data_IF_552345743620
#
_entry.id   IF_552345743620
#
_cell.length_a   1.000
_cell.length_b   1.000
_cell.length_c   1.000
_cell.angle_alpha   90.00
_cell.angle_beta   90.00
_cell.angle_gamma   90.00
#
_symmetry.space_group_name_H-M   'P 1'
#
loop_
_entity.id
_entity.type
_entity.pdbx_description
1 polymer ?
#
# COMPACT_ATOMS: atom_id res chain seq x y z
N UNK A 1 -15.28 11.43 -32.78
CA UNK A 1 -14.06 11.50 -32.13
C UNK A 1 -13.09 10.32 -31.88
N UNK A 2 -11.99 10.36 -32.01
CA UNK A 2 -11.22 9.28 -31.43
C UNK A 2 -10.88 9.25 -30.11
N UNK A 3 -10.39 8.00 -29.67
CA UNK A 3 -10.57 7.89 -28.17
C UNK A 3 -9.46 8.79 -27.71
N UNK A 4 -8.30 9.18 -28.10
CA UNK A 4 -7.10 10.29 -27.89
C UNK A 4 -8.00 11.18 -27.60
N UNK A 5 -8.93 12.11 -28.46
CA UNK A 5 -9.55 13.55 -28.10
C UNK A 5 -10.32 13.19 -26.69
N UNK A 6 -11.10 12.17 -26.73
CA UNK A 6 -12.14 12.05 -25.36
C UNK A 6 -11.46 12.02 -24.20
N UNK A 7 -9.88 11.62 -24.25
CA UNK A 7 -9.13 11.85 -23.05
C UNK A 7 -8.13 12.69 -23.02
N UNK A 8 -8.11 13.22 -23.94
CA UNK A 8 -7.59 15.22 -23.95
C UNK A 8 -8.81 15.99 -23.54
N UNK A 9 -9.94 16.11 -24.27
CA UNK A 9 -10.82 16.94 -23.40
C UNK A 9 -10.94 16.52 -22.08
N UNK A 10 -11.22 15.10 -21.17
CA UNK A 10 -11.30 14.98 -20.07
C UNK A 10 -10.16 15.33 -19.35
N UNK A 11 -8.81 15.35 -19.57
CA UNK A 11 -7.81 15.55 -19.32
C UNK A 11 -8.09 17.31 -18.98
N UNK A 12 -8.71 17.95 -19.95
CA UNK A 12 -8.72 19.32 -19.64
C UNK A 12 -9.33 19.73 -18.71
N UNK A 13 -10.42 18.63 -18.66
CA UNK A 13 -11.66 19.00 -17.55
C UNK A 13 -11.36 18.60 -16.36
N UNK A 14 -10.83 17.98 -15.91
CA UNK A 14 -9.71 17.73 -14.93
C UNK A 14 -8.86 19.10 -14.27
N UNK A 15 -8.29 19.39 -15.49
CA UNK A 15 -7.02 20.67 -14.98
C UNK A 15 -8.08 21.85 -15.17
N UNK A 16 -9.23 22.30 -15.14
CA UNK A 16 -10.49 23.08 -15.46
C UNK A 16 -9.52 24.02 -16.52
N UNK A 17 -9.12 23.62 -17.86
CA UNK A 17 -8.64 24.25 -18.56
C UNK A 17 -8.99 24.31 -19.85
N UNK A 18 -10.66 24.10 -20.22
CA UNK A 18 -11.49 24.16 -21.18
C UNK A 18 -11.33 25.26 -21.54
N UNK A 19 -11.16 25.22 -22.97
CA UNK A 19 -11.94 26.59 -23.70
C UNK A 19 -13.15 26.67 -23.87
N UNK A 20 -14.17 27.55 -24.47
CA UNK A 20 -15.33 27.69 -24.60
C UNK A 20 -15.80 27.07 -25.87
N UNK A 21 -15.15 26.52 -26.86
CA UNK A 21 -15.83 25.62 -27.77
C UNK A 21 -15.31 23.81 -27.39
N UNK A 22 -14.55 23.56 -26.53
CA UNK A 22 -14.49 22.33 -25.85
C UNK A 22 -15.27 21.93 -25.04
N UNK A 23 -15.86 23.23 -24.53
CA UNK A 23 -16.92 22.56 -23.54
C UNK A 23 -18.25 22.17 -24.02
N UNK A 24 -18.46 22.89 -25.06
CA UNK A 24 -19.69 22.74 -26.09
C UNK A 24 -19.77 21.14 -26.54
N UNK A 25 -18.25 20.93 -27.07
CA UNK A 25 -17.98 19.31 -27.54
C UNK A 25 -17.95 18.58 -26.76
N UNK A 26 -17.65 18.69 -25.18
CA UNK A 26 -17.65 18.17 -23.77
C UNK A 26 -19.38 17.84 -23.58
N UNK A 27 -19.68 18.61 -23.49
CA UNK A 27 -21.04 18.75 -22.81
C UNK A 27 -22.29 17.75 -24.11
N UNK A 28 -21.76 18.13 -25.39
CA UNK A 28 -22.30 17.10 -26.36
C UNK A 28 -22.08 15.11 -26.70
N UNK A 29 -20.91 15.60 -25.62
CA UNK A 29 -20.29 13.92 -25.77
C UNK A 29 -20.74 13.56 -24.25
N UNK A 30 -20.99 14.29 -23.03
CA UNK A 30 -21.60 13.86 -22.28
C UNK A 30 -23.18 12.89 -22.36
N UNK A 31 -24.15 13.63 -23.42
CA UNK A 31 -25.32 13.62 -23.48
C UNK A 31 -25.17 12.47 -24.70
N UNK A 32 -24.00 11.87 -25.64
CA UNK A 32 -24.11 10.89 -26.11
C UNK A 32 -23.34 9.37 -26.13
N UNK A 33 -22.39 9.59 -25.07
CA UNK A 33 -21.50 8.54 -24.81
C UNK A 33 -21.87 8.68 -22.89
N UNK A 34 -22.85 7.48 -22.32
CA UNK A 34 -22.94 7.18 -21.31
C UNK A 34 -21.67 6.39 -20.67
N UNK A 35 -20.63 6.19 -20.76
CA UNK A 35 -19.12 5.66 -20.37
C UNK A 35 -18.66 6.83 -20.01
N UNK A 36 -18.29 8.24 -20.79
CA UNK A 36 -18.07 8.97 -21.27
C UNK A 36 -18.36 10.04 -19.51
N UNK A 37 -19.32 10.18 -19.55
CA UNK A 37 -20.36 10.77 -18.80
C UNK A 37 -20.21 10.17 -17.48
N UNK A 38 -20.61 8.50 -17.20
CA UNK A 38 -19.91 8.08 -15.93
C UNK A 38 -18.70 8.07 -15.47
N UNK A 39 -17.54 8.23 -16.45
CA UNK A 39 -16.19 8.63 -16.36
C UNK A 39 -16.08 10.25 -15.44
N UNK A 40 -16.78 11.08 -16.38
CA UNK A 40 -17.02 12.69 -15.69
C UNK A 40 -17.76 12.67 -14.47
N UNK A 41 -18.53 11.93 -13.96
CA UNK A 41 -19.34 11.74 -12.46
C UNK A 41 -18.54 11.31 -11.53
N UNK A 42 -17.89 10.08 -11.91
CA UNK A 42 -16.72 9.30 -11.11
C UNK A 42 -15.93 10.56 -10.39
N UNK A 43 -15.16 11.02 -11.71
CA UNK A 43 -14.06 12.52 -11.30
C UNK A 43 -14.65 13.28 -10.31
N UNK A 44 -15.89 13.99 -10.38
CA UNK A 44 -16.93 15.62 -9.47
C UNK A 44 -16.71 14.79 -8.59
N UNK A 45 -17.76 13.06 -8.28
CA UNK A 45 -17.45 12.46 -6.84
C UNK A 45 -16.27 12.13 -5.95
N UNK A 46 -15.05 12.04 -6.42
CA UNK A 46 -14.13 11.99 -5.86
C UNK A 46 -13.13 13.34 -5.73
N UNK A 47 -13.59 14.34 -6.51
CA UNK A 47 -13.21 15.35 -6.29
C UNK A 47 -13.65 16.35 -5.19
N UNK A 48 -15.16 16.10 -4.46
CA UNK A 48 -16.47 16.53 -3.87
C UNK A 48 -15.64 15.57 -2.75
N UNK A 49 -15.43 14.02 -2.48
CA UNK A 49 -14.79 13.02 -1.23
C UNK A 49 -13.61 13.91 -1.10
N UNK A 50 -13.05 14.67 -1.87
CA UNK A 50 -11.20 14.80 -1.74
C UNK A 50 -11.69 16.54 -0.71
N UNK A 51 -12.39 17.34 -1.19
CA UNK A 51 -12.53 18.28 -0.74
C UNK A 51 -13.21 18.56 0.76
N UNK A 52 -14.16 17.37 1.01
CA UNK A 52 -14.91 16.95 1.80
C UNK A 52 -13.43 16.10 3.08
N UNK A 53 -12.81 15.51 2.62
CA UNK A 53 -11.80 14.99 3.47
C UNK A 53 -11.09 15.61 4.71
N UNK A 54 -11.52 14.98 6.11
CA UNK A 54 -10.91 15.89 6.98
C UNK A 54 -10.23 14.64 7.88
N UNK A 55 -8.97 14.44 7.96
CA UNK A 55 -8.14 13.55 8.52
C UNK A 55 -8.88 12.83 9.56
N UNK A 56 -9.24 11.54 9.82
CA UNK A 56 -9.41 10.99 11.08
C UNK A 56 -8.75 11.65 12.28
N UNK A 57 -8.91 11.73 13.66
CA UNK A 57 -8.27 12.25 14.37
C UNK A 57 -7.25 10.93 15.03
N UNK A 58 -5.90 11.15 15.11
CA UNK A 58 -5.12 9.74 15.38
C UNK A 58 -5.42 9.33 16.93
N UNK A 59 -5.55 8.11 16.44
CA UNK A 59 -6.16 7.02 18.13
C UNK A 59 -5.11 7.58 19.11
N UNK A 60 -5.81 7.82 20.08
CA UNK A 60 -5.33 7.61 21.67
C UNK A 60 -4.90 6.94 21.57
N UNK A 61 -4.00 6.49 21.33
CA UNK A 61 -2.40 5.28 22.02
C UNK A 61 -1.70 5.79 23.14
N UNK A 62 -1.98 4.93 24.28
CA UNK A 62 -1.89 5.06 25.25
C UNK A 62 -0.95 4.49 25.18
N UNK A 63 -0.04 5.42 25.29
CA UNK A 63 1.75 5.00 25.60
C UNK A 63 2.02 4.72 26.94
N UNK A 64 1.87 4.80 27.52
CA UNK A 64 1.74 3.64 29.32
C UNK A 64 1.36 2.16 28.81
N UNK A 65 0.54 1.92 28.44
CA UNK A 65 0.11 0.38 28.03
C UNK A 65 1.22 -0.28 26.89
N UNK A 66 2.37 0.58 26.18
CA UNK A 66 3.21 -0.12 25.62
C UNK A 66 4.20 -0.98 26.06
N UNK A 67 4.93 -1.74 25.29
CA UNK A 67 5.81 -3.10 25.99
C UNK A 67 6.72 -2.74 27.49
N UNK A 68 6.77 -1.45 27.82
CA UNK A 68 7.60 -1.26 29.05
C UNK A 68 6.48 -1.40 30.69
N UNK A 69 6.23 -2.42 30.65
CA UNK A 69 5.35 -2.36 31.93
C UNK A 69 6.38 -1.91 32.93
N UNK A 70 5.81 -0.47 34.14
CA UNK A 70 6.02 -0.23 35.01
C UNK A 70 6.48 -1.41 36.14
N UNK A 71 7.82 -1.50 36.18
CA UNK A 71 7.60 -2.66 37.50
C UNK A 71 6.50 -1.85 39.12
N UNK A 72 5.39 -2.14 39.06
CA UNK A 72 4.34 -1.75 40.18
C UNK A 72 5.43 -2.68 41.66
N UNK A 73 5.62 -1.16 42.39
CA UNK A 73 6.32 -1.91 43.70
C UNK A 73 5.25 -3.14 44.12
N UNK A 74 5.69 -4.09 43.86
CA UNK A 74 4.95 -5.48 45.06
C UNK A 74 4.30 -5.59 46.18
N UNK A 75 2.78 -5.06 46.05
CA UNK A 75 2.39 -4.58 47.57
C UNK A 75 2.00 -5.97 47.77
N UNK A 76 3.19 -5.77 49.06
CA UNK A 76 3.01 -6.63 50.20
C UNK A 76 1.40 -6.88 50.86
N UNK A 77 0.41 -6.33 50.49
CA UNK A 77 -0.67 -6.67 50.31
C UNK A 77 -1.52 -8.27 49.65
N UNK A 78 -0.83 -8.24 48.51
CA UNK A 78 -1.20 -9.18 47.38
C UNK A 78 -0.82 -10.88 48.07
N UNK A 79 0.33 -10.95 49.29
CA UNK A 79 0.03 -12.23 50.11
C UNK A 79 -0.84 -12.55 51.08
N UNK A 80 -2.17 -11.81 51.31
CA UNK A 80 -2.92 -12.51 52.01
C UNK A 80 -4.19 -12.29 50.88
N UNK A 81 -4.21 -11.99 49.93
CA UNK A 81 -5.50 -12.18 48.93
C UNK A 81 -5.59 -13.18 48.05
N UNK A 82 -6.02 -14.42 48.37
CA UNK A 82 -6.40 -16.20 48.00
C UNK A 82 -5.90 -17.17 47.97
N UNK A 83 -4.39 -16.95 47.77
CA UNK A 83 -3.74 -18.28 48.35
C UNK A 83 -3.87 -18.59 50.24
N UNK A 84 -4.09 -17.30 50.90
CA UNK A 84 -4.22 -17.95 52.36
C UNK A 84 -5.80 -18.30 52.53
N UNK A 85 -6.65 -17.41 51.72
CA UNK A 85 -7.99 -18.07 52.00
C UNK A 85 -8.11 -19.71 51.60
N UNK A 86 -7.54 -19.65 50.42
CA UNK A 86 -7.61 -21.20 49.73
C UNK A 86 -6.56 -22.41 50.58
N UNK A 87 -5.69 -22.35 51.44
CA UNK A 87 -4.93 -22.71 52.59
C UNK A 87 -5.91 -23.35 53.65
N UNK A 88 -6.79 -21.47 54.15
CA UNK A 88 -7.69 -22.23 55.67
C UNK A 88 -8.91 -22.70 55.12
N UNK A 89 -9.27 -22.47 54.14
CA UNK A 89 -10.34 -23.62 53.32
C UNK A 89 -10.02 -25.12 52.58
N UNK A 90 -9.10 -25.34 52.79
CA UNK A 90 -8.18 -26.43 52.71
C UNK A 90 -8.09 -27.08 53.64
N UNK A 91 -7.44 -26.38 54.82
CA UNK A 91 -7.50 -27.02 56.44
C UNK A 91 -8.82 -27.28 57.05
N UNK A 92 -9.70 -26.13 56.76
CA UNK A 92 -10.77 -26.67 57.37
C UNK A 92 -11.86 -27.62 56.93
N UNK A 93 -11.97 -27.88 55.69
CA UNK A 93 -11.91 -29.18 54.88
C UNK A 93 -11.83 -30.45 54.94
N UNK A 94 -10.33 -30.62 55.38
CA UNK A 94 -9.81 -31.51 56.15
C UNK A 94 -10.29 -32.13 57.16
N UNK A 95 -10.35 -30.73 58.41
CA UNK A 95 -10.97 -31.18 59.27
C UNK A 95 -12.73 -31.65 59.21
N UNK A 96 -13.56 -30.99 58.82
CA UNK A 96 -14.94 -31.16 57.85
C UNK A 96 -14.86 -33.03 57.59
N UNK A 97 -13.81 -33.48 56.79
CA UNK A 97 -13.83 -34.79 56.53
C UNK A 97 -13.68 -35.62 57.51
N UNK A 98 -12.99 -35.30 58.27
CA UNK A 98 -12.07 -35.75 59.41
C UNK A 98 -13.30 -36.46 60.26
N UNK A 99 -14.37 -34.93 60.56
CA UNK A 99 -15.23 -35.13 61.49
C UNK A 99 -16.99 -35.47 61.10
N UNK A 100 -17.03 -35.96 59.42
CA UNK A 100 -17.96 -36.27 59.37
C UNK A 100 -19.15 -34.87 59.37
N UNK A 101 -18.74 -33.61 59.12
CA UNK A 101 -19.87 -32.80 59.09
C UNK A 101 -20.54 -32.62 57.97
N UNK A 102 -22.02 -33.13 57.86
CA UNK A 102 -22.98 -32.46 56.64
C UNK A 102 -23.61 -31.74 57.48
N UNK A 103 -23.08 -30.74 56.02
CA UNK A 103 -24.37 -29.39 56.23
C UNK A 103 -25.28 -29.64 54.99
N UNK A 104 -26.54 -28.82 55.75
CA UNK A 104 -27.85 -29.60 55.12
C UNK A 104 -28.36 -28.15 54.87
N UNK A 105 -28.74 -28.00 53.70
CA UNK A 105 -29.36 -26.45 54.31
C UNK A 105 -31.45 -26.78 52.96
N UNK A 106 -32.45 -26.23 54.01
CA UNK A 106 -33.76 -26.70 53.82
C UNK A 106 -33.98 -25.41 53.97
N UNK A 107 -35.25 -24.82 53.63
CA UNK A 107 -36.28 -23.43 53.38
C UNK A 107 -36.21 -22.85 55.13
N UNK A 108 -35.92 -23.85 55.79
CA UNK A 108 -36.34 -22.78 57.48
C UNK A 108 -34.56 -22.66 58.39
N UNK A 109 -33.95 -23.42 57.19
CA UNK A 109 -32.43 -22.85 58.09
C UNK A 109 -31.22 -23.85 57.52
N UNK A 110 -30.60 -23.34 58.13
CA UNK A 110 -29.05 -24.10 58.23
C UNK A 110 -28.39 -25.00 59.46
N UNK A 111 -29.01 -26.49 58.84
CA UNK A 111 -28.64 -27.49 60.39
C UNK A 111 -27.27 -28.31 59.95
N UNK A 112 -26.14 -27.94 60.98
CA UNK A 112 -25.40 -28.37 60.76
C UNK A 112 -24.75 -30.10 61.79
N UNK A 113 -25.07 -30.84 60.50
CA UNK A 113 -25.54 -33.14 60.85
C UNK A 113 -24.03 -33.48 61.28
N UNK A 114 -23.50 -34.03 62.06
CA UNK A 114 -22.47 -34.55 62.53
C UNK A 114 -23.07 -36.36 62.22
N UNK A 115 -21.88 -36.87 60.94
CA UNK A 115 -22.53 -38.01 61.08
C UNK A 115 -22.39 -39.36 62.46
N UNK A 116 -23.16 -39.35 62.91
CA UNK A 116 -23.46 -40.80 63.49
C UNK A 116 -23.04 -42.24 62.84
N UNK A 117 -22.58 -42.83 62.74
CA UNK A 117 -23.05 -44.44 61.91
C UNK A 117 -24.36 -44.83 62.06
N UNK A 118 -25.25 -44.81 61.19
CA UNK A 118 -26.24 -45.61 60.51
C UNK A 118 -27.37 -44.67 59.71
N UNK A 119 -27.90 -45.39 58.83
CA UNK A 119 -28.53 -44.66 57.75
C UNK A 119 -27.98 -44.12 55.96
N UNK A 120 -27.51 -44.56 55.60
CA UNK A 120 -27.47 -44.07 53.90
C UNK A 120 -26.93 -44.64 52.95
N UNK A 121 -27.34 -46.33 52.62
CA UNK A 121 -26.51 -46.96 52.12
C UNK A 121 -26.96 -46.96 50.48
N UNK A 122 -28.28 -46.44 50.12
CA UNK A 122 -28.84 -46.35 49.01
C UNK A 122 -28.77 -45.03 47.72
N UNK A 123 -29.03 -44.24 48.63
CA UNK A 123 -28.59 -42.76 47.99
C UNK A 123 -27.53 -42.59 47.47
N UNK A 124 -26.24 -42.64 48.57
CA UNK A 124 -25.10 -42.77 47.90
C UNK A 124 -24.49 -43.23 46.72
N UNK A 125 -25.25 -44.23 46.72
CA UNK A 125 -24.87 -45.38 45.27
C UNK A 125 -25.53 -44.81 43.81
N UNK A 126 -26.26 -44.60 43.87
CA UNK A 126 -27.12 -43.71 42.99
C UNK A 126 -26.69 -42.20 42.31
N UNK A 127 -26.09 -41.42 43.73
CA UNK A 127 -25.79 -40.36 43.41
C UNK A 127 -23.96 -40.61 42.70
N UNK A 128 -23.52 -41.51 42.94
CA UNK A 128 -21.84 -42.00 42.37
C UNK A 128 -22.17 -42.23 40.75
N UNK A 129 -23.05 -43.03 41.00
CA UNK A 129 -23.50 -43.94 39.16
C UNK A 129 -23.82 -42.30 37.97
N UNK A 130 -24.48 -41.54 38.90
CA UNK A 130 -24.94 -40.51 37.66
C UNK A 130 -24.07 -39.34 37.67
N UNK A 131 -22.79 -39.31 38.76
CA UNK A 131 -21.93 -38.47 38.94
C UNK A 131 -20.99 -38.54 38.26
N UNK A 132 -20.78 -40.04 37.76
CA UNK A 132 -19.79 -40.65 36.94
C UNK A 132 -20.03 -40.62 35.25
N UNK A 133 -21.60 -40.92 35.41
CA UNK A 133 -21.65 -40.98 33.90
C UNK A 133 -21.77 -39.63 33.15
N UNK A 134 -22.21 -38.77 34.13
CA UNK A 134 -21.82 -37.10 33.60
C UNK A 134 -20.76 -36.92 33.65
N UNK A 135 -20.26 -37.28 34.51
CA UNK A 135 -17.91 -36.34 34.02
C UNK A 135 -17.96 -37.57 32.92
N UNK A 136 -17.95 -38.32 32.39
CA UNK A 136 -18.03 -39.37 31.30
C UNK A 136 -18.59 -38.43 30.25
N UNK A 137 -19.90 -38.09 30.11
CA UNK A 137 -20.45 -37.18 29.04
C UNK A 137 -20.07 -35.78 28.71
N UNK A 138 -19.72 -35.44 29.69
CA UNK A 138 -18.72 -34.11 29.71
C UNK A 138 -17.26 -33.59 29.24
N UNK A 139 -16.57 -35.24 30.24
CA UNK A 139 -15.46 -35.39 29.49
C UNK A 139 -15.55 -35.37 27.84
N UNK A 140 -15.86 -36.23 27.27
CA UNK A 140 -16.12 -36.53 25.77
C UNK A 140 -16.39 -35.24 24.65
N UNK A 141 -17.60 -34.38 25.52
CA UNK A 141 -17.85 -33.01 25.01
C UNK A 141 -16.07 -32.28 25.18
N UNK A 142 -15.79 -32.30 26.14
CA UNK A 142 -14.69 -31.45 26.50
C UNK A 142 -13.60 -32.09 25.72
N UNK A 143 -13.28 -33.06 25.43
CA UNK A 143 -11.81 -33.37 24.94
C UNK A 143 -12.34 -33.17 23.01
N UNK A 144 -13.56 -33.40 22.70
CA UNK A 144 -14.14 -32.96 21.23
C UNK A 144 -13.82 -31.39 20.96
N UNK A 145 -14.20 -30.34 21.96
CA UNK A 145 -13.76 -28.96 22.09
C UNK A 145 -12.73 -28.92 22.04
N UNK A 146 -11.68 -29.50 22.57
CA UNK A 146 -10.13 -28.86 22.95
C UNK A 146 -9.74 -29.55 21.48
N UNK A 147 -9.82 -30.58 20.90
CA UNK A 147 -9.37 -31.24 19.48
C UNK A 147 -9.84 -30.21 18.39
N UNK A 148 -11.43 -29.66 18.39
CA UNK A 148 -11.75 -28.81 17.20
C UNK A 148 -11.21 -27.32 17.54
N UNK A 149 -10.94 -27.14 18.43
CA UNK A 149 -10.37 -25.46 19.01
C UNK A 149 -8.89 -25.78 18.57
N UNK A 150 -7.80 -26.97 19.01
CA UNK A 150 -6.56 -26.91 18.17
C UNK A 150 -6.69 -26.84 16.97
N UNK A 151 -7.19 -27.66 15.92
CA UNK A 151 -7.39 -28.16 14.63
C UNK A 151 -7.76 -26.58 14.23
N UNK A 152 -8.52 -25.90 14.61
CA UNK A 152 -8.89 -24.57 13.90
C UNK A 152 -7.81 -23.47 14.51
N UNK A 153 -7.11 -23.37 15.35
CA UNK A 153 -5.78 -22.58 15.61
C UNK A 153 -5.09 -23.08 14.77
N UNK A 154 -4.36 -24.27 14.59
CA UNK A 154 -3.69 -24.72 13.18
C UNK A 154 -3.17 -23.98 12.13
N UNK A 155 -5.17 -24.50 11.57
CA UNK A 155 -5.63 -23.61 10.44
C UNK A 155 -5.25 -22.50 10.40
N UNK A 156 -5.99 -21.76 11.46
CA UNK A 156 -5.88 -20.31 11.36
C UNK A 156 -4.38 -19.51 11.75
N UNK A 157 -3.36 -20.39 12.41
CA UNK A 157 -1.85 -20.18 12.44
C UNK A 157 -1.26 -20.45 10.72
N UNK A 158 -1.81 -21.41 10.55
CA UNK A 158 -1.06 -21.76 8.64
C UNK A 158 -1.86 -20.59 7.71
N UNK A 159 -2.82 -20.20 7.84
CA UNK A 159 -3.23 -19.29 6.66
C UNK A 159 -2.62 -17.82 6.99
N UNK A 160 -2.81 -17.40 8.23
CA UNK A 160 -1.91 -16.44 8.49
C UNK A 160 -0.50 -16.56 7.90
N UNK A 161 0.17 -16.75 8.23
CA UNK A 161 1.73 -17.47 7.70
C UNK A 161 1.76 -17.65 5.86
N UNK A 162 0.72 -17.72 5.94
CA UNK A 162 0.95 -18.46 4.06
C UNK A 162 0.25 -16.89 3.47
N UNK A 163 -0.29 -15.75 4.18
CA UNK A 163 -0.97 -14.81 3.58
C UNK A 163 0.46 -13.35 4.11
N UNK A 164 0.91 -13.90 5.16
CA UNK A 164 2.11 -13.21 4.94
C UNK A 164 3.22 -13.64 4.11
N UNK A 165 3.52 -15.12 4.00
CA UNK A 165 4.49 -15.19 2.87
C UNK A 165 4.21 -14.60 1.33
N UNK A 166 2.97 -14.99 0.91
CA UNK A 166 2.26 -14.10 -0.25
C UNK A 166 2.25 -12.63 -0.37
N UNK A 167 2.22 -11.92 0.83
CA UNK A 167 1.93 -10.63 0.12
C UNK A 167 3.36 -10.41 0.52
N UNK A 168 4.56 -10.67 1.02
CA UNK A 168 5.76 -10.74 1.15
C UNK A 168 6.33 -10.95 -0.45
N UNK A 169 6.14 -12.12 -1.32
CA UNK A 169 6.44 -12.45 -2.55
C UNK A 169 5.79 -11.36 -3.48
N UNK A 170 4.60 -10.67 -3.06
CA UNK A 170 3.66 -9.99 -3.99
C UNK A 170 4.92 -8.46 -4.13
N UNK A 171 5.04 -7.98 -2.87
CA UNK A 171 6.03 -6.88 -2.49
C UNK A 171 7.23 -6.74 -3.08
N UNK A 172 7.83 -7.95 -3.08
CA UNK A 172 9.10 -8.08 -3.94
C UNK A 172 9.23 -8.35 -5.18
N UNK A 173 8.03 -8.91 -5.62
CA UNK A 173 7.85 -8.91 -7.37
C UNK A 173 7.33 -7.68 -7.87
N UNK A 174 6.43 -6.96 -7.21
CA UNK A 174 6.54 -5.46 -7.38
C UNK A 174 7.53 -4.37 -7.86
N UNK A 175 8.73 -4.87 -6.51
CA UNK A 175 9.62 -4.05 -6.08
C UNK A 175 10.80 -4.66 -7.02
N UNK A 176 10.88 -6.08 -7.62
CA UNK A 176 11.58 -6.53 -8.79
C UNK A 176 11.08 -6.39 -9.88
N UNK A 177 10.17 -6.04 -10.33
CA UNK A 177 9.76 -5.53 -11.76
C UNK A 177 9.78 -4.14 -11.74
N UNK A 178 9.42 -3.19 -10.87
CA UNK A 178 9.73 -1.72 -10.98
C UNK A 178 10.80 -1.56 -11.35
N UNK A 179 12.16 -2.15 -10.30
CA UNK A 179 13.18 -2.01 -10.63
C UNK A 179 13.84 -2.47 -11.57
N UNK A 180 13.10 -3.56 -12.49
CA UNK A 180 13.87 -3.53 -13.70
C UNK A 180 12.69 -2.87 -14.84
N UNK A 181 11.95 -2.17 -14.82
CA UNK A 181 11.36 -1.71 -15.71
C UNK A 181 12.59 0.35 -15.55
N UNK A 182 12.67 0.58 -14.05
CA UNK A 182 13.12 1.82 -14.22
C UNK A 182 14.85 1.37 -15.03
N UNK A 183 15.62 0.35 -14.82
CA UNK A 183 16.45 0.26 -15.55
C UNK A 183 16.45 0.31 -16.69
N UNK A 184 15.51 -0.11 -17.47
CA UNK A 184 14.91 0.10 -18.58
C UNK A 184 14.89 0.94 -19.44
N UNK A 185 14.41 1.97 -18.51
CA UNK A 185 13.87 3.51 -19.15
C UNK A 185 15.42 4.01 -18.87
N UNK A 186 16.03 4.39 -17.76
CA UNK A 186 17.49 4.38 -17.39
C UNK A 186 18.10 3.99 -18.60
N UNK A 187 18.25 3.02 -19.01
CA UNK A 187 18.91 2.43 -20.26
C UNK A 187 18.51 3.29 -21.43
N UNK A 188 17.48 3.37 -21.74
CA UNK A 188 17.29 3.98 -22.85
C UNK A 188 17.18 5.51 -22.79
N UNK A 189 16.93 5.94 -21.78
CA UNK A 189 18.00 7.40 -21.47
C UNK A 189 18.83 7.84 -22.02
N UNK A 190 20.04 6.87 -21.48
CA UNK A 190 21.55 6.56 -21.76
C UNK A 190 21.32 6.41 -23.32
N UNK A 191 21.04 5.44 -24.04
CA UNK A 191 21.47 5.14 -25.32
C UNK A 191 20.65 6.40 -26.13
N UNK A 192 19.75 7.14 -25.72
CA UNK A 192 19.18 8.68 -26.27
C UNK A 192 20.21 9.84 -26.19
N UNK A 193 20.44 9.89 -24.59
CA UNK A 193 21.85 11.00 -24.89
C UNK A 193 22.77 10.86 -25.20
N UNK A 194 23.11 9.21 -26.02
CA UNK A 194 24.67 9.07 -25.88
C UNK A 194 24.34 9.91 -27.94
N UNK A 195 22.79 8.98 -28.26
CA UNK A 195 22.79 9.67 -29.21
C UNK A 195 22.59 11.06 -29.72
N UNK A 196 21.98 11.69 -28.89
CA UNK A 196 21.93 13.10 -29.29
C UNK A 196 23.43 14.06 -29.03
N UNK A 197 24.10 13.15 -28.34
CA UNK A 197 25.39 13.68 -28.20
C UNK A 197 26.20 13.57 -29.47
N UNK A 198 26.01 12.33 -29.96
CA UNK A 198 27.04 11.70 -31.55
C UNK A 198 26.71 12.63 -32.48
N UNK A 199 25.08 13.19 -32.45
CA UNK A 199 24.51 14.10 -33.67
C UNK A 199 24.68 15.22 -33.31
N UNK A 200 24.84 16.23 -31.98
CA UNK A 200 25.68 17.24 -32.06
C UNK A 200 27.34 17.24 -32.52
N UNK A 201 27.78 16.25 -32.17
CA UNK A 201 28.88 16.46 -32.52
C UNK A 201 29.11 16.49 -33.91
N UNK A 202 28.74 15.69 -34.31
CA UNK A 202 28.30 15.72 -36.00
C UNK A 202 28.22 17.18 -36.54
N UNK A 203 26.98 17.52 -36.15
CA UNK A 203 26.70 18.98 -36.13
C UNK A 203 27.66 19.69 -36.41
N UNK A 204 28.68 19.81 -35.25
CA UNK A 204 29.86 20.40 -34.62
C UNK A 204 30.40 20.71 -35.85
N UNK A 205 31.32 19.38 -36.05
CA UNK A 205 32.35 19.02 -37.07
C UNK A 205 32.16 19.54 -38.12
N UNK A 206 30.67 19.21 -38.63
CA UNK A 206 30.09 19.78 -40.52
C UNK A 206 30.18 21.45 -40.02
N UNK A 207 29.62 22.30 -39.12
CA UNK A 207 29.99 23.17 -39.16
C UNK A 207 31.27 23.62 -38.90
N UNK A 208 32.17 23.24 -38.91
CA UNK A 208 33.79 23.67 -38.70
C UNK A 208 34.44 23.19 -40.25
N UNK A 209 33.75 22.43 -40.85
CA UNK A 209 33.88 22.05 -42.35
C UNK A 209 33.45 23.23 -42.83
N UNK A 210 32.20 23.67 -42.73
CA UNK A 210 31.41 24.65 -43.97
C UNK A 210 32.73 25.91 -43.60
N UNK A 211 32.98 26.38 -42.19
CA UNK A 211 33.50 27.77 -41.87
C UNK A 211 34.99 27.32 -42.29
N UNK A 212 35.54 26.04 -42.01
CA UNK A 212 36.91 25.77 -43.15
C UNK A 212 36.47 26.48 -44.93
N UNK A 213 35.58 25.50 -45.14
CA UNK A 213 35.45 25.95 -46.73
C UNK A 213 34.97 27.54 -47.09
N UNK A 214 34.63 28.65 -46.34
CA UNK A 214 34.11 29.47 -46.48
C UNK A 214 35.91 30.56 -46.30
N UNK A 215 36.35 30.14 -45.07
CA UNK A 215 37.43 31.14 -45.10
C UNK A 215 38.28 30.69 -46.39
N UNK A 216 38.96 29.32 -47.19
CA UNK A 216 39.16 29.10 -48.31
C UNK A 216 38.90 29.66 -49.09
N UNK A 217 38.06 29.73 -49.45
CA UNK A 217 37.15 30.52 -50.26
C UNK A 217 37.07 32.47 -50.54
N UNK A 218 36.91 32.43 -49.26
CA UNK A 218 36.97 34.19 -48.81
C UNK A 218 38.85 34.24 -48.98
N UNK A 219 39.87 33.34 -48.84
CA UNK A 219 41.53 33.68 -49.42
C UNK A 219 41.62 33.35 -50.53
N UNK A 220 40.62 32.14 -51.43
CA UNK A 220 41.02 31.96 -52.55
C UNK A 220 40.84 33.69 -53.14
N UNK A 221 39.43 34.25 -53.02
CA UNK A 221 38.83 35.49 -53.37
C UNK A 221 39.75 36.63 -53.18
N UNK A 222 39.99 36.84 -51.86
CA UNK A 222 41.23 37.56 -51.87
C UNK A 222 42.18 37.44 -52.52
N UNK A 223 42.75 36.28 -52.75
CA UNK A 223 43.96 36.32 -53.98
C UNK A 223 44.05 36.45 -54.92
N UNK A 224 42.66 36.34 -55.71
CA UNK A 224 41.97 36.24 -57.05
C UNK A 224 41.83 37.78 -57.52
N UNK A 225 41.19 38.73 -56.40
CA UNK A 225 41.26 40.10 -56.23
C UNK A 225 42.51 40.82 -56.53
N UNK A 226 43.54 40.53 -55.84
CA UNK A 226 44.88 40.59 -55.78
C UNK A 226 45.80 40.62 -57.41
N UNK A 227 45.26 39.15 -57.67
CA UNK A 227 45.84 38.84 -58.97
C UNK A 227 45.23 39.85 -60.33
N UNK A 228 44.26 40.02 -59.95
CA UNK A 228 43.09 40.47 -61.09
C UNK A 228 43.25 42.15 -61.24
N UNK A 229 43.52 42.79 -60.13
CA UNK A 229 43.77 44.06 -60.08
C UNK A 229 45.36 44.69 -60.32
N UNK A 230 46.33 43.31 -61.01
CA UNK A 230 47.30 43.56 -61.92
C UNK A 230 47.63 43.40 -63.47
N UNK A 231 45.82 43.34 -63.79
CA UNK A 231 45.75 42.89 -65.07
C UNK A 231 44.52 43.60 -66.00
N UNK A 232 44.10 44.83 -66.05
CA UNK A 232 43.93 45.73 -67.29
C UNK A 232 42.85 46.64 -66.66
N UNK A 233 43.13 47.68 -66.94
CA UNK A 233 42.29 48.91 -67.67
C UNK A 233 41.34 48.30 -68.61
N UNK A 234 39.73 49.04 -68.33
CA UNK A 234 38.82 49.39 -69.32
C UNK A 234 37.89 48.68 -69.13
N UNK A 235 36.93 49.43 -68.51
CA UNK A 235 35.14 50.07 -69.26
C UNK A 235 33.96 48.61 -68.98
N UNK A 236 33.00 48.94 -68.51
CA UNK A 236 31.91 48.24 -67.92
C UNK A 236 30.81 47.63 -68.61
N UNK A 237 30.47 46.28 -68.36
CA UNK A 237 29.08 45.72 -68.05
C UNK A 237 28.03 45.29 -67.33
N UNK A 238 27.13 46.09 -66.91
CA UNK A 238 26.02 45.21 -66.04
C UNK A 238 25.70 44.18 -66.64
N UNK A 239 24.90 42.98 -65.82
CA UNK A 239 23.73 42.60 -65.96
C UNK A 239 23.71 42.10 -64.32
N UNK A 240 22.49 41.84 -63.73
CA UNK A 240 22.20 41.20 -62.29
C UNK A 240 22.28 39.40 -62.67
N UNK A 241 22.44 38.96 -61.25
CA UNK A 241 22.15 37.32 -61.26
C UNK A 241 21.45 37.27 -60.02
N UNK A 242 19.86 36.46 -59.97
CA UNK A 242 18.96 36.50 -59.02
C UNK A 242 19.67 35.45 -58.11
N UNK A 243 19.82 35.77 -56.95
CA UNK A 243 19.83 35.22 -55.72
C UNK A 243 18.49 34.24 -55.67
N UNK A 244 18.38 33.03 -56.11
CA UNK A 244 17.56 32.00 -55.69
C UNK A 244 18.22 31.46 -54.17
N UNK A 245 17.09 31.98 -53.32
CA UNK A 245 17.16 31.35 -51.39
C UNK A 245 16.41 30.36 -51.56
N UNK A 246 16.50 29.21 -51.88
CA UNK A 246 15.67 28.30 -50.90
C UNK A 246 15.55 28.06 -49.45
N UNK A 247 14.38 28.71 -49.60
CA UNK A 247 13.75 29.34 -48.00
C UNK A 247 13.66 27.70 -46.82
N UNK A 248 14.26 28.02 -46.20
CA UNK A 248 13.92 26.92 -45.07
C UNK A 248 12.18 27.34 -44.39
N UNK A 249 12.10 26.76 -44.55
CA UNK A 249 10.36 25.94 -43.66
C UNK A 249 10.70 24.91 -43.02
N UNK A 250 10.71 25.31 -41.66
CA UNK A 250 10.37 25.19 -40.28
C UNK A 250 8.68 25.09 -40.92
N UNK A 251 8.26 24.04 -40.77
CA UNK A 251 6.48 24.14 -40.05
C UNK A 251 6.44 22.49 -40.15
N UNK A 252 5.81 21.73 -39.43
CA UNK A 252 5.49 21.02 -39.23
C UNK A 252 6.22 19.48 -38.85
#
# INVERSE_FOLDING_TARGET
>A
MTLYDKEALFSAYLDNSLDSEQEKQFNALCDSDAEFAQAVENSARLNSASASFVAPAPPQWDKEQTFFKKDEPCSLSSWFSLPACAMAMSACALLAVLTGAKLSYSDNGIALTFSNKSANTVDEMVEQRVTQEVAKALGEQRDFYQQANQTLFKEYAQALSTQQQQSSAELTKYLLASSREERKHDFAELIKFINEQRIDDQRFYARQFTRLQDEIDDIEIGYSAVSLSNSRSEVPLTMPYETNNPQSSLDD
#
